data_IF_134493006952
#
_entry.id   IF_134493006952
#
_cell.length_a   1.000
_cell.length_b   1.000
_cell.length_c   1.000
_cell.angle_alpha   90.00
_cell.angle_beta   90.00
_cell.angle_gamma   90.00
#
_symmetry.space_group_name_H-M   'P 1'
#
loop_
_entity.id
_entity.type
_entity.pdbx_description
1 polymer ?
#
# COMPACT_ATOMS: atom_id res chain seq x y z
N UNK A 1 -15.58 -9.41 -13.70
CA UNK A 1 -15.18 -9.12 -12.29
C UNK A 1 -15.40 -9.85 -11.40
N UNK A 2 -14.08 -10.93 -10.79
CA UNK A 2 -14.20 -11.96 -9.50
C UNK A 2 -14.26 -10.92 -8.47
N UNK A 3 -15.38 -11.52 -7.85
CA UNK A 3 -15.94 -11.31 -6.23
C UNK A 3 -14.66 -11.75 -5.40
N UNK A 4 -14.85 -10.78 -4.43
CA UNK A 4 -14.26 -10.66 -2.92
C UNK A 4 -12.75 -11.52 -2.70
N UNK A 5 -11.71 -10.65 -2.44
CA UNK A 5 -10.70 -11.18 -1.61
C UNK A 5 -10.07 -12.46 -2.10
N UNK A 6 -8.66 -11.93 -2.29
CA UNK A 6 -7.43 -13.20 -2.24
C UNK A 6 -8.04 -14.50 -2.86
N UNK A 7 -7.13 -14.84 -4.38
CA UNK A 7 -7.38 -15.96 -4.91
C UNK A 7 -5.68 -16.70 -4.49
N UNK A 8 -4.84 -15.96 -4.47
CA UNK A 8 -3.56 -15.96 -3.61
C UNK A 8 -3.13 -16.27 -2.40
N UNK A 9 -4.47 -16.22 -1.25
CA UNK A 9 -3.64 -16.39 0.28
C UNK A 9 -3.14 -17.67 0.50
N UNK A 10 -1.65 -17.02 0.65
CA UNK A 10 -0.98 -18.38 1.48
C UNK A 10 -1.10 -19.71 1.26
N UNK A 11 -2.30 -20.28 0.53
CA UNK A 11 -2.79 -21.94 0.02
C UNK A 11 -2.39 -22.28 -1.01
N UNK A 12 -2.36 -21.27 -2.39
CA UNK A 12 -1.96 -21.51 -3.34
C UNK A 12 -1.13 -20.98 -4.26
N UNK A 13 0.01 -20.93 -3.58
CA UNK A 13 1.12 -20.49 -4.15
C UNK A 13 1.52 -21.36 -5.23
N UNK A 14 1.13 -22.40 -5.28
CA UNK A 14 1.54 -23.47 -6.61
C UNK A 14 1.01 -23.23 -7.66
N UNK A 15 -0.50 -22.51 -7.75
CA UNK A 15 -1.04 -21.78 -8.93
C UNK A 15 -0.21 -20.18 -9.73
N UNK A 16 0.93 -20.11 -9.23
CA UNK A 16 1.09 -18.53 -9.28
C UNK A 16 2.10 -18.99 -10.58
N UNK A 17 2.65 -20.85 -10.74
CA UNK A 17 3.41 -20.51 -11.75
C UNK A 17 2.58 -21.14 -13.45
N UNK A 18 2.08 -20.68 -13.50
CA UNK A 18 0.44 -20.70 -14.61
C UNK A 18 -0.21 -19.52 -15.01
N UNK A 19 -0.17 -18.72 -14.44
CA UNK A 19 -0.59 -17.06 -14.40
C UNK A 19 -0.21 -15.95 -15.56
N UNK A 20 -0.43 -15.77 -16.33
CA UNK A 20 0.40 -14.50 -16.99
C UNK A 20 0.58 -13.44 -15.99
N UNK A 21 1.69 -12.29 -16.01
CA UNK A 21 2.01 -11.34 -15.25
C UNK A 21 0.96 -10.38 -14.83
N UNK A 22 0.13 -10.25 -15.81
CA UNK A 22 -1.40 -9.15 -15.46
C UNK A 22 -2.60 -9.97 -14.73
N UNK A 23 -2.35 -11.34 -14.62
CA UNK A 23 -3.34 -12.21 -13.86
C UNK A 23 -2.31 -12.22 -12.45
N UNK A 24 -1.34 -12.29 -12.34
CA UNK A 24 -0.83 -11.82 -10.84
C UNK A 24 -0.68 -10.72 -10.65
N UNK A 25 -0.67 -9.44 -10.84
CA UNK A 25 -1.10 -8.23 -11.05
C UNK A 25 -2.93 -8.51 -10.44
N UNK A 26 -3.71 -8.69 -11.24
CA UNK A 26 -4.92 -8.67 -10.82
C UNK A 26 -4.88 -9.46 -9.58
N UNK A 27 -4.50 -10.02 -9.07
CA UNK A 27 -4.57 -11.08 -7.56
C UNK A 27 -4.02 -10.39 -6.47
N UNK A 28 -3.31 -9.57 -6.76
CA UNK A 28 -2.22 -9.13 -5.58
C UNK A 28 -2.71 -8.28 -4.56
N UNK A 29 -4.06 -7.30 -4.80
CA UNK A 29 -4.23 -6.40 -3.95
C UNK A 29 -5.73 -5.73 -3.89
N UNK A 30 -6.54 -4.92 -3.59
CA UNK A 30 -7.62 -5.14 -3.48
C UNK A 30 -7.92 -3.67 -4.40
N UNK A 31 -7.33 -3.42 -5.41
CA UNK A 31 -7.31 -2.16 -6.09
C UNK A 31 -6.58 -2.97 -7.34
N UNK A 32 -7.14 -3.16 -8.87
CA UNK A 32 -6.32 -3.41 -10.09
C UNK A 32 -5.98 -2.47 -10.84
N UNK A 33 -4.43 -1.89 -10.36
CA UNK A 33 -3.73 -1.21 -11.64
C UNK A 33 -4.47 -1.06 -12.70
N UNK A 34 -3.92 0.41 -13.84
CA UNK A 34 -3.60 0.50 -15.07
C UNK A 34 -2.70 -0.12 -15.12
N UNK A 35 -2.70 -0.46 -16.69
CA UNK A 35 -1.45 -1.45 -17.40
C UNK A 35 -0.04 -0.50 -16.96
N UNK A 36 -0.44 0.83 -17.05
CA UNK A 36 1.25 1.45 -17.10
C UNK A 36 1.33 2.01 -15.77
N UNK A 37 0.98 1.22 -14.49
CA UNK A 37 1.50 1.41 -13.03
C UNK A 37 1.68 -0.11 -12.67
N UNK A 38 2.87 -0.67 -13.54
CA UNK A 38 3.31 -1.87 -12.82
C UNK A 38 3.52 -2.23 -11.47
N UNK A 39 4.15 -1.01 -10.83
CA UNK A 39 4.39 -1.13 -9.22
C UNK A 39 3.96 -0.67 -8.42
N UNK A 40 2.00 -0.50 -8.68
CA UNK A 40 1.25 -0.29 -7.85
C UNK A 40 0.95 -1.15 -7.65
N UNK A 41 0.66 -1.23 -5.91
CA UNK A 41 -0.19 -2.27 -5.08
C UNK A 41 -0.65 -1.55 -4.23
N UNK A 42 -2.24 -2.06 -4.12
CA UNK A 42 -3.31 -1.20 -2.42
C UNK A 42 -3.67 -2.68 -1.96
N UNK A 43 -4.24 -2.14 -0.70
CA UNK A 43 -4.48 -2.92 0.23
C UNK A 43 -5.68 -1.72 1.01
N UNK A 44 -6.98 -2.33 1.19
CA UNK A 44 -8.14 -1.70 1.81
C UNK A 44 -8.67 -2.18 3.01
N UNK A 45 -8.76 -1.11 4.34
CA UNK A 45 -9.65 -2.16 5.48
C UNK A 45 -10.32 -0.94 5.63
N UNK A 46 -11.67 -1.14 5.93
CA UNK A 46 -12.79 -0.82 6.16
C UNK A 46 -13.01 -1.28 8.23
N UNK A 47 -12.69 -0.38 8.98
CA UNK A 47 -13.09 -0.76 10.22
C UNK A 47 -14.20 0.31 11.22
N UNK A 48 -14.99 0.10 11.95
CA UNK A 48 -15.72 0.71 13.35
C UNK A 48 -14.35 1.59 14.19
N UNK A 49 -13.54 1.14 14.78
CA UNK A 49 -12.43 1.39 15.79
C UNK A 49 -11.20 1.45 15.30
N UNK A 50 -10.02 1.98 15.45
CA UNK A 50 -9.11 2.04 15.55
C UNK A 50 -8.20 2.71 17.27
N UNK A 51 -7.18 2.46 17.29
CA UNK A 51 -6.49 3.02 19.04
C UNK A 51 -5.99 3.82 18.63
N UNK A 52 -6.25 5.42 17.59
CA UNK A 52 -5.41 6.19 17.19
C UNK A 52 -4.00 6.69 18.21
N UNK A 53 -4.51 6.40 19.77
CA UNK A 53 -3.77 7.31 21.16
C UNK A 53 -2.07 6.30 21.27
N UNK A 54 -2.75 4.81 20.52
CA UNK A 54 -0.90 4.00 20.48
C UNK A 54 -0.44 4.54 18.88
N UNK A 55 -0.81 5.23 18.24
CA UNK A 55 0.30 5.45 17.56
C UNK A 55 1.34 6.85 17.68
N UNK A 56 0.99 7.41 18.69
CA UNK A 56 2.05 8.28 19.59
C UNK A 56 2.97 8.23 19.99
N UNK A 57 2.92 6.64 20.54
CA UNK A 57 3.40 6.49 22.23
C UNK A 57 4.49 5.41 21.58
N UNK A 58 4.74 5.01 20.20
CA UNK A 58 5.85 4.16 19.80
C UNK A 58 5.52 2.66 20.25
N UNK A 59 4.27 2.52 20.18
CA UNK A 59 3.79 0.98 21.08
C UNK A 59 3.16 0.58 19.85
N UNK A 60 3.32 -0.99 19.73
CA UNK A 60 2.93 -1.49 18.69
C UNK A 60 1.46 -2.20 18.78
N UNK A 61 0.84 -1.51 17.80
CA UNK A 61 -0.40 -2.08 17.60
C UNK A 61 -0.99 -3.19 16.66
N UNK A 62 -0.75 -4.28 17.10
CA UNK A 62 -0.92 -5.51 16.50
C UNK A 62 -1.91 -5.66 14.99
N UNK A 63 -3.00 -4.64 14.98
CA UNK A 63 -4.38 -4.50 14.02
C UNK A 63 -3.36 -4.22 12.92
N UNK A 64 -2.69 -2.75 13.26
CA UNK A 64 -1.85 -2.38 11.77
C UNK A 64 -0.59 -2.88 11.28
N UNK A 65 0.28 -3.37 12.72
CA UNK A 65 0.81 -4.89 12.28
C UNK A 65 0.32 -5.97 10.90
N UNK A 66 -0.40 -6.49 11.44
CA UNK A 66 -1.50 -7.27 10.33
C UNK A 66 -1.63 -7.13 9.17
N UNK A 67 -2.07 -5.72 9.14
CA UNK A 67 -2.60 -5.04 7.54
C UNK A 67 -1.39 -5.18 6.88
N UNK A 68 -0.38 -4.28 7.46
CA UNK A 68 0.54 -4.33 6.89
C UNK A 68 1.95 -5.14 6.55
N UNK A 69 1.42 -6.35 7.27
CA UNK A 69 2.21 -7.67 7.03
C UNK A 69 1.66 -8.31 5.89
N UNK A 70 0.29 -8.01 5.63
CA UNK A 70 -0.50 -8.67 4.59
C UNK A 70 0.00 -7.53 3.47
N UNK A 71 0.37 -6.50 3.24
CA UNK A 71 0.49 -5.81 2.35
C UNK A 71 1.93 -5.95 1.87
N UNK A 72 2.70 -6.31 2.52
CA UNK A 72 4.13 -6.85 2.46
C UNK A 72 4.05 -7.66 2.06
N UNK A 73 3.56 -9.17 2.21
CA UNK A 73 3.32 -10.22 1.69
C UNK A 73 3.31 -10.17 0.41
N UNK A 74 2.36 -9.42 -0.42
CA UNK A 74 1.97 -9.09 -1.58
C UNK A 74 2.85 -8.47 -2.37
N UNK A 75 3.53 -7.66 -1.73
CA UNK A 75 4.58 -6.64 -2.65
C UNK A 75 5.85 -7.10 -3.35
N UNK A 76 6.32 -6.84 -3.99
CA UNK A 76 7.38 -6.98 -4.78
C UNK A 76 8.65 -5.66 -4.22
N UNK A 77 9.84 -6.28 -5.03
CA UNK A 77 10.88 -5.29 -4.24
C UNK A 77 10.77 -3.90 -4.66
N UNK A 78 10.06 -3.41 -5.97
CA UNK A 78 9.67 -2.12 -6.57
C UNK A 78 8.62 -1.57 -5.84
N UNK A 79 7.41 -2.35 -5.72
CA UNK A 79 6.27 -2.05 -5.50
C UNK A 79 6.53 -0.73 -4.45
N UNK A 80 5.71 0.29 -5.15
CA UNK A 80 5.52 1.38 -4.35
C UNK A 80 3.92 1.01 -3.25
N UNK A 81 3.72 0.29 -2.55
CA UNK A 81 2.50 -0.39 -2.10
C UNK A 81 1.54 1.01 -1.48
N UNK A 82 0.23 0.85 -1.15
CA UNK A 82 -0.41 1.70 -0.08
C UNK A 82 -1.42 1.08 0.64
N UNK A 83 -1.49 1.09 1.88
CA UNK A 83 -2.56 0.71 2.61
C UNK A 83 -3.78 2.31 3.30
N UNK A 84 -4.57 1.69 2.54
CA UNK A 84 -5.61 2.48 2.75
C UNK A 84 -6.56 2.21 3.76
N UNK A 85 -7.04 3.13 4.65
CA UNK A 85 -7.47 2.63 6.02
C UNK A 85 -8.90 3.94 6.47
N UNK A 86 -10.00 3.40 5.94
CA UNK A 86 -11.64 3.66 6.35
C UNK A 86 -11.97 3.58 7.71
N UNK A 87 -11.76 4.38 8.77
CA UNK A 87 -12.31 4.18 10.06
C UNK A 87 -13.59 5.44 10.16
N UNK A 88 -14.90 4.14 10.37
CA UNK A 88 -16.16 4.50 10.34
C UNK A 88 -16.36 6.08 11.67
N UNK A 89 -16.74 7.17 11.02
CA UNK A 89 -16.84 8.44 11.42
C UNK A 89 -15.67 9.08 12.26
N UNK A 90 -15.02 8.60 11.33
CA UNK A 90 -13.45 9.40 12.06
C UNK A 90 -12.38 9.42 10.84
N UNK A 91 -12.83 8.62 9.91
CA UNK A 91 -11.91 9.58 8.55
C UNK A 91 -11.40 8.27 7.75
N UNK A 92 -10.42 9.02 6.78
CA UNK A 92 -9.90 7.53 6.01
C UNK A 92 -8.32 7.98 6.26
N UNK A 93 -7.39 7.17 5.79
CA UNK A 93 -5.75 7.41 6.20
C UNK A 93 -5.31 6.68 5.27
N UNK A 94 -3.62 6.94 5.07
CA UNK A 94 -3.04 6.44 4.35
C UNK A 94 -1.93 6.00 5.12
N UNK A 95 -1.27 4.65 5.16
CA UNK A 95 -0.29 3.81 5.18
C UNK A 95 0.96 4.10 4.30
N UNK A 96 2.05 4.22 4.26
CA UNK A 96 3.50 4.04 3.37
C UNK A 96 4.72 3.77 3.94
N UNK A 97 5.17 3.43 3.39
CA UNK A 97 6.86 3.08 3.71
C UNK A 97 7.96 4.04 3.27
N UNK A 98 7.84 5.04 4.14
CA UNK A 98 8.90 5.99 4.21
C UNK A 98 10.33 5.81 2.99
N UNK A 99 11.01 4.57 2.67
CA UNK A 99 11.83 4.20 1.62
C UNK A 99 11.53 4.98 0.56
N UNK A 100 10.34 5.24 0.14
CA UNK A 100 9.88 5.75 -1.52
C UNK A 100 9.09 6.79 -1.14
N UNK A 101 8.40 7.51 -0.38
CA UNK A 101 8.10 8.79 -0.02
C UNK A 101 8.80 9.30 1.33
N UNK A 102 9.49 10.24 1.80
CA UNK A 102 9.62 11.15 3.23
C UNK A 102 7.82 11.53 3.73
N UNK A 103 8.43 11.10 5.05
CA UNK A 103 7.21 11.65 5.54
C UNK A 103 7.25 13.29 5.43
N UNK A 104 5.75 13.48 4.96
CA UNK A 104 5.44 14.86 5.17
C UNK A 104 4.17 15.06 6.45
N UNK A 105 4.33 16.77 6.61
CA UNK A 105 3.36 17.28 7.51
C UNK A 105 1.94 16.90 7.74
N UNK A 106 1.72 16.35 9.32
CA UNK A 106 0.44 15.99 9.72
C UNK A 106 0.27 14.85 9.74
N UNK A 107 1.35 13.59 10.11
CA UNK A 107 0.88 12.43 10.21
C UNK A 107 2.05 11.98 11.35
N UNK A 108 1.87 10.79 11.91
CA UNK A 108 2.06 9.90 12.90
C UNK A 108 3.41 8.79 12.07
N UNK A 109 4.86 8.75 12.83
CA UNK A 109 5.82 7.64 12.45
C UNK A 109 4.97 6.28 13.15
N UNK A 110 5.11 5.31 12.47
CA UNK A 110 5.06 4.07 12.61
C UNK A 110 5.78 2.97 12.22
N UNK A 111 7.09 3.43 13.13
CA UNK A 111 8.11 2.36 12.71
C UNK A 111 8.54 2.96 11.27
N UNK A 112 8.66 2.36 10.17
CA UNK A 112 9.32 2.58 9.04
C UNK A 112 8.34 2.88 8.12
N UNK A 113 6.95 3.54 8.74
CA UNK A 113 6.22 3.48 7.98
C UNK A 113 5.39 5.24 8.37
N UNK A 114 4.66 6.00 7.26
CA UNK A 114 4.20 7.04 8.01
C UNK A 114 2.46 6.92 7.75
N UNK A 115 1.61 7.59 8.84
CA UNK A 115 0.40 7.14 8.90
C UNK A 115 0.13 8.42 8.82
N UNK A 116 -1.15 8.69 7.53
CA UNK A 116 -1.53 10.27 7.46
C UNK A 116 -3.20 10.35 7.17
N UNK A 117 -3.71 11.35 6.53
CA UNK A 117 -4.75 10.89 6.47
C UNK A 117 -4.82 11.27 4.94
N UNK A 118 -5.77 10.93 3.92
CA UNK A 118 -5.95 10.26 2.68
C UNK A 118 -5.70 11.80 2.12
N UNK A 119 -7.04 12.60 2.05
CA UNK A 119 -6.42 13.76 1.10
C UNK A 119 -5.26 14.59 1.53
N UNK A 120 -4.63 14.72 2.31
CA UNK A 120 -3.66 14.96 2.71
C UNK A 120 -2.07 14.62 1.76
N UNK A 121 -2.08 13.08 2.41
CA UNK A 121 -1.42 12.18 1.11
C UNK A 121 -1.69 13.04 -0.09
N UNK A 122 -2.29 12.70 -0.81
CA UNK A 122 -3.17 12.98 -2.18
C UNK A 122 -2.64 14.38 -2.77
N UNK A 123 -2.70 15.04 -1.77
CA UNK A 123 -2.72 16.74 -2.07
C UNK A 123 -0.81 16.80 -2.17
N UNK A 124 0.07 16.31 -1.39
CA UNK A 124 1.31 16.49 -1.29
C UNK A 124 1.92 15.37 -2.27
N UNK A 125 1.40 14.26 -2.14
CA UNK A 125 2.71 13.22 -2.79
C UNK A 125 1.79 12.69 -4.16
N UNK A 126 0.77 13.16 -4.62
CA UNK A 126 0.12 12.53 -5.85
C UNK A 126 1.14 12.41 -6.83
N UNK A 127 1.72 13.28 -7.11
CA UNK A 127 2.80 13.46 -8.36
C UNK A 127 3.87 12.61 -8.18
N UNK A 128 4.68 12.90 -7.06
CA UNK A 128 5.63 11.68 -6.74
C UNK A 128 5.33 10.21 -6.01
N UNK A 129 4.28 9.92 -5.98
CA UNK A 129 3.63 8.12 -6.32
C UNK A 129 3.10 8.04 -7.24
N UNK A 130 3.07 8.36 -8.37
CA UNK A 130 2.46 8.61 -9.56
C UNK A 130 3.72 8.13 -10.33
N UNK A 131 4.80 9.07 -10.32
CA UNK A 131 6.33 8.46 -10.85
C UNK A 131 6.98 7.14 -10.40
N UNK A 132 6.71 6.82 -9.25
CA UNK A 132 6.81 5.33 -8.62
C UNK A 132 6.45 4.54 -9.13
N UNK A 133 5.01 4.32 -9.51
CA UNK A 133 4.46 3.42 -10.30
C UNK A 133 4.88 3.27 -11.53
N UNK A 134 5.21 4.15 -12.39
CA UNK A 134 5.50 3.95 -13.55
C UNK A 134 6.57 3.04 -13.48
N UNK A 135 6.70 2.07 -15.26
CA UNK A 135 7.43 1.49 -15.32
C UNK A 135 8.72 1.88 -15.47
N UNK A 136 8.91 2.87 -15.60
CA UNK A 136 10.49 3.57 -15.94
C UNK A 136 10.66 4.64 -14.72
N UNK A 137 10.39 4.19 -13.58
CA UNK A 137 10.96 5.44 -12.42
C UNK A 137 12.35 4.35 -12.34
N UNK A 138 13.71 5.38 -12.37
CA UNK A 138 15.09 4.77 -12.12
C UNK A 138 15.63 4.52 -13.58
N UNK A 139 15.02 4.72 -14.59
CA UNK A 139 15.72 4.63 -16.12
C UNK A 139 16.06 6.26 -16.14
N UNK A 140 14.91 7.11 -15.81
CA UNK A 140 15.34 8.41 -16.20
C UNK A 140 16.86 8.88 -15.30
N UNK A 141 17.00 8.35 -14.33
CA UNK A 141 18.44 8.72 -13.55
C UNK A 141 20.06 7.98 -13.79
N UNK A 142 19.58 7.16 -14.84
CA UNK A 142 20.90 6.87 -15.71
C UNK A 142 21.25 7.86 -16.66
N UNK A 143 20.41 8.30 -17.13
CA UNK A 143 21.53 9.51 -18.41
C UNK A 143 21.62 10.45 -18.28
N UNK A 144 21.71 10.59 -17.08
CA UNK A 144 22.59 12.10 -16.73
C UNK A 144 23.93 12.43 -16.07
#
# INVERSE_FOLDING_TARGET
VPNSGAYVGGKNEYRKAYLSEEQIKLMRGDIVPPVHYPNFLAECKNYANFPFHLLGHNHRIKLLDKWIDQVENDAKEDDAWLLFIKITRKGQYVVYNTRYLDPFHYGMKYRRYWFCEMEHFFRFHKDDIEMRWKKDYGRETEEN
#
